data_IF_602665811107
#
_entry.id   IF_602665811107
#
_cell.length_a   1.000
_cell.length_b   1.000
_cell.length_c   1.000
_cell.angle_alpha   90.00
_cell.angle_beta   90.00
_cell.angle_gamma   90.00
#
_symmetry.space_group_name_H-M   'P 1'
#
loop_
_entity.id
_entity.type
_entity.pdbx_description
1 polymer ?
#
# COMPACT_ATOMS: atom_id res chain seq x y z
N UNK A 1 -26.35 -24.99 48.19
CA UNK A 1 -26.93 -24.67 46.87
C UNK A 1 -25.12 -24.24 46.57
N UNK A 2 -24.62 -25.25 46.04
CA UNK A 2 -22.61 -24.85 45.12
C UNK A 2 -23.10 -24.39 43.74
N UNK A 3 -23.12 -22.83 43.95
CA UNK A 3 -22.74 -22.39 42.44
C UNK A 3 -21.93 -23.24 41.49
N UNK A 4 -22.07 -24.09 40.57
CA UNK A 4 -21.19 -24.55 39.77
C UNK A 4 -20.97 -23.12 38.68
N UNK A 5 -19.27 -23.10 39.18
CA UNK A 5 -18.12 -22.23 38.22
C UNK A 5 -19.11 -22.65 36.82
N UNK A 6 -19.96 -21.51 35.94
CA UNK A 6 -20.07 -21.44 34.89
C UNK A 6 -18.69 -21.59 34.29
N UNK A 7 -17.98 -22.36 33.52
CA UNK A 7 -16.12 -22.03 32.92
C UNK A 7 -17.07 -21.36 31.89
N UNK A 8 -16.45 -20.34 31.79
CA UNK A 8 -16.09 -19.40 30.80
C UNK A 8 -15.41 -20.01 29.81
N UNK A 9 -16.28 -20.33 28.49
CA UNK A 9 -15.82 -20.93 27.47
C UNK A 9 -14.82 -20.40 27.24
N UNK A 10 -13.38 -21.45 27.48
CA UNK A 10 -12.23 -21.13 27.31
C UNK A 10 -11.56 -20.71 26.08
N UNK A 11 -11.57 -19.80 25.41
CA UNK A 11 -10.73 -19.17 24.23
C UNK A 11 -9.70 -20.50 23.90
N UNK A 12 -9.96 -21.07 22.78
CA UNK A 12 -8.80 -22.19 22.24
C UNK A 12 -7.87 -21.28 22.21
N UNK A 13 -6.58 -20.81 22.69
CA UNK A 13 -5.64 -21.10 22.47
C UNK A 13 -5.22 -21.39 20.70
N UNK A 14 -5.38 -22.78 20.97
CA UNK A 14 -5.25 -23.27 18.92
C UNK A 14 -5.87 -22.21 18.15
N UNK A 15 -7.40 -22.21 18.00
CA UNK A 15 -8.08 -21.01 17.49
C UNK A 15 -7.48 -19.58 17.72
N UNK A 16 -7.23 -19.47 18.50
CA UNK A 16 -6.35 -17.63 18.57
C UNK A 16 -5.09 -17.74 17.58
N UNK A 17 -4.35 -19.01 18.21
CA UNK A 17 -3.04 -18.63 16.79
C UNK A 17 -3.70 -19.37 15.42
N UNK A 18 -4.01 -19.73 15.03
CA UNK A 18 -4.94 -19.67 13.66
C UNK A 18 -5.38 -18.60 13.08
N UNK A 19 -6.32 -18.14 13.76
CA UNK A 19 -7.16 -16.81 13.47
C UNK A 19 -5.64 -15.40 13.40
N UNK A 20 -5.29 -15.46 14.07
CA UNK A 20 -3.69 -14.76 13.59
C UNK A 20 -2.99 -14.89 12.95
N UNK A 21 -2.36 -16.34 12.81
CA UNK A 21 -1.72 -16.18 11.70
C UNK A 21 -2.18 -15.80 10.25
N UNK A 22 -3.38 -16.53 10.24
CA UNK A 22 -4.60 -15.97 8.52
C UNK A 22 -4.36 -14.51 8.34
N UNK A 23 -4.68 -13.38 9.82
CA UNK A 23 -4.92 -11.72 9.58
C UNK A 23 -3.49 -11.86 8.89
N UNK A 24 -2.13 -12.08 9.96
CA UNK A 24 -0.73 -11.64 9.44
C UNK A 24 0.02 -12.15 8.10
N UNK A 25 -0.15 -13.48 7.54
CA UNK A 25 -0.34 -13.89 6.44
C UNK A 25 -1.27 -12.87 5.05
N UNK A 26 -2.46 -12.65 5.62
CA UNK A 26 -2.82 -12.29 4.77
C UNK A 26 -2.46 -10.54 4.38
N UNK A 27 -2.14 -9.73 5.36
CA UNK A 27 -0.92 -8.30 5.51
C UNK A 27 0.24 -8.49 4.95
N UNK A 28 0.85 -9.76 5.12
CA UNK A 28 2.51 -9.69 4.69
C UNK A 28 2.20 -10.03 3.11
N UNK A 29 1.11 -10.98 2.46
CA UNK A 29 1.25 -11.01 1.00
C UNK A 29 0.76 -10.01 0.61
N UNK A 30 -0.14 -9.55 1.42
CA UNK A 30 -0.63 -8.30 0.24
C UNK A 30 0.39 -7.11 -0.03
N UNK A 31 1.51 -7.12 1.20
CA UNK A 31 2.98 -6.08 1.52
C UNK A 31 4.14 -6.58 -0.11
N UNK A 32 3.98 -8.15 -0.24
CA UNK A 32 4.92 -8.53 -1.41
C UNK A 32 4.28 -8.52 -2.26
N UNK A 33 2.64 -8.50 -2.53
CA UNK A 33 2.29 -8.41 -3.71
C UNK A 33 2.48 -6.63 -4.19
N UNK A 34 2.12 -5.85 -3.15
CA UNK A 34 2.22 -4.04 -3.53
C UNK A 34 3.55 -4.37 -4.12
N UNK A 35 5.14 -4.35 -3.44
CA UNK A 35 6.46 -4.65 -3.60
C UNK A 35 6.69 -5.32 -4.80
N UNK A 36 6.12 -6.68 -4.86
CA UNK A 36 5.72 -7.18 -6.44
C UNK A 36 5.55 -6.20 -7.69
N UNK A 37 3.96 -6.08 -7.94
CA UNK A 37 3.75 -5.13 -8.51
C UNK A 37 4.55 -3.90 -8.80
N UNK A 38 5.22 -3.61 -7.77
CA UNK A 38 6.07 -2.01 -8.50
C UNK A 38 7.33 -2.64 -9.08
N UNK A 39 7.72 -3.69 -8.57
CA UNK A 39 9.21 -4.43 -9.56
C UNK A 39 8.69 -4.52 -10.56
N UNK A 40 7.31 -5.19 -11.05
CA UNK A 40 7.12 -5.29 -12.35
C UNK A 40 6.62 -4.48 -13.20
N UNK A 41 5.48 -3.25 -12.51
CA UNK A 41 5.55 -2.50 -13.33
C UNK A 41 6.62 -1.52 -14.08
N UNK A 42 7.44 -0.90 -13.17
CA UNK A 42 8.35 -0.07 -12.96
C UNK A 42 9.61 -0.41 -13.37
N UNK A 43 10.20 -1.80 -12.86
CA UNK A 43 11.72 -2.47 -13.29
C UNK A 43 11.52 -3.13 -14.22
N UNK A 44 10.39 -3.63 -14.86
CA UNK A 44 9.78 -4.61 -15.92
C UNK A 44 10.78 -5.94 -15.32
N UNK A 45 10.66 -6.37 -14.32
CA UNK A 45 10.23 -8.08 -13.33
C UNK A 45 9.56 -8.80 -13.83
N UNK A 46 9.95 -9.90 -14.34
CA UNK A 46 9.08 -10.77 -14.79
C UNK A 46 7.38 -11.28 -14.25
N UNK A 47 7.59 -11.29 -12.69
CA UNK A 47 6.78 -11.75 -12.23
C UNK A 47 6.78 -13.28 -11.38
N UNK A 48 5.59 -13.53 -10.99
CA UNK A 48 5.83 -14.81 -10.65
C UNK A 48 5.18 -16.01 -12.08
N UNK A 49 4.33 -15.22 -13.16
CA UNK A 49 3.70 -15.87 -14.05
C UNK A 49 4.70 -16.91 -14.67
N UNK A 50 6.29 -16.43 -14.91
CA UNK A 50 7.24 -17.29 -15.71
C UNK A 50 7.29 -18.51 -14.80
N UNK A 51 7.54 -18.91 -13.99
CA UNK A 51 7.87 -20.07 -13.00
C UNK A 51 6.75 -21.25 -13.38
N UNK A 52 5.64 -20.94 -14.25
CA UNK A 52 4.35 -21.56 -14.14
C UNK A 52 4.24 -22.14 -15.69
N UNK A 53 5.60 -21.49 -16.21
CA UNK A 53 5.88 -21.64 -17.80
C UNK A 53 7.18 -22.62 -17.46
N UNK A 54 6.97 -24.23 -18.38
CA UNK A 54 8.39 -24.85 -18.50
C UNK A 54 9.27 -23.46 -19.64
N UNK A 55 10.74 -23.90 -18.89
CA UNK A 55 11.44 -23.31 -19.64
C UNK A 55 11.81 -21.34 -19.45
N UNK A 56 11.09 -20.93 -18.82
CA UNK A 56 11.17 -19.48 -18.93
C UNK A 56 10.95 -18.95 -17.51
N UNK A 57 11.71 -19.79 -16.52
CA UNK A 57 11.56 -19.53 -14.91
C UNK A 57 12.71 -19.32 -15.13
N UNK A 58 13.56 -17.40 -15.20
CA UNK A 58 14.71 -16.62 -14.81
C UNK A 58 14.83 -16.81 -13.10
N UNK A 59 15.75 -16.33 -12.77
CA UNK A 59 16.26 -16.46 -11.56
C UNK A 59 15.23 -14.96 -10.47
N UNK A 60 15.10 -13.78 -11.17
CA UNK A 60 13.98 -12.87 -10.44
C UNK A 60 12.59 -13.26 -10.23
N UNK A 61 12.13 -14.19 -11.47
CA UNK A 61 10.90 -14.42 -11.08
C UNK A 61 10.71 -15.62 -9.63
N UNK A 62 12.21 -16.52 -9.66
CA UNK A 62 11.78 -17.29 -8.40
C UNK A 62 12.28 -16.28 -7.38
N UNK A 63 12.97 -15.46 -7.22
CA UNK A 63 13.27 -14.40 -6.12
C UNK A 63 11.83 -13.89 -5.49
N UNK A 64 10.88 -13.57 -6.34
CA UNK A 64 9.79 -13.09 -6.45
C UNK A 64 8.58 -14.73 -5.57
N UNK A 65 8.75 -15.50 -5.91
CA UNK A 65 7.95 -16.59 -5.47
C UNK A 65 8.81 -16.99 -4.39
N UNK A 66 10.04 -17.03 -3.72
CA UNK A 66 10.71 -17.10 -2.37
C UNK A 66 10.23 -15.33 -1.77
N UNK A 67 9.87 -14.53 -1.99
CA UNK A 67 9.41 -13.75 -1.63
C UNK A 67 8.04 -13.27 -0.82
N UNK A 68 7.00 -14.31 -1.42
CA UNK A 68 5.53 -14.93 -1.21
C UNK A 68 5.87 -15.78 -0.21
N UNK A 69 7.03 -16.43 -0.38
CA UNK A 69 6.89 -18.07 1.01
C UNK A 69 7.72 -17.21 2.23
N UNK A 70 8.35 -16.15 1.88
CA UNK A 70 8.98 -15.75 3.49
C UNK A 70 8.05 -14.59 4.03
N UNK A 71 7.06 -14.12 3.26
CA UNK A 71 6.08 -13.31 3.73
C UNK A 71 5.00 -14.13 4.73
N UNK A 72 4.90 -15.11 3.95
CA UNK A 72 4.31 -16.47 5.02
C UNK A 72 5.01 -16.86 6.19
N UNK A 73 6.03 -17.09 6.04
CA UNK A 73 7.02 -17.47 7.02
C UNK A 73 7.38 -16.40 7.83
N UNK A 74 7.36 -15.04 7.68
CA UNK A 74 7.00 -13.79 8.39
C UNK A 74 6.42 -13.82 9.77
N UNK A 75 4.52 -14.22 8.83
CA UNK A 75 3.61 -13.70 9.42
C UNK A 75 3.67 -14.59 10.96
N UNK A 76 3.82 -16.14 10.17
CA UNK A 76 4.10 -17.33 11.35
C UNK A 76 4.85 -17.16 12.77
N UNK A 77 6.21 -16.25 12.25
CA UNK A 77 7.34 -16.50 12.83
C UNK A 77 6.69 -15.58 14.15
N UNK A 78 6.05 -14.00 13.49
CA UNK A 78 5.66 -13.08 14.52
C UNK A 78 4.51 -13.41 15.07
N UNK A 79 3.47 -14.21 14.58
CA UNK A 79 2.90 -14.65 15.72
C UNK A 79 3.08 -15.91 16.86
N UNK A 80 4.16 -16.71 16.59
CA UNK A 80 4.85 -17.64 17.39
C UNK A 80 5.46 -17.06 18.43
N UNK A 81 6.62 -15.79 18.27
CA UNK A 81 7.28 -14.71 18.86
C UNK A 81 6.23 -14.17 20.07
N UNK A 82 5.36 -14.42 19.11
CA UNK A 82 4.19 -12.82 20.30
C UNK A 82 2.92 -13.93 20.86
N UNK A 83 3.21 -14.83 21.36
CA UNK A 83 2.02 -15.40 21.48
C UNK A 83 1.29 -15.54 23.01
N UNK A 84 1.78 -14.23 23.63
CA UNK A 84 0.80 -13.54 24.95
C UNK A 84 0.17 -12.37 24.21
N UNK A 85 0.03 -11.85 23.30
CA UNK A 85 -0.63 -11.30 22.35
C UNK A 85 -2.18 -11.77 22.00
N UNK A 86 -3.16 -10.87 22.60
CA UNK A 86 -5.00 -10.67 22.41
C UNK A 86 -5.27 -10.74 21.19
N UNK A 87 -6.23 -11.21 20.53
CA UNK A 87 -6.92 -10.57 19.22
C UNK A 87 -7.24 -9.13 19.14
N UNK A 88 -7.51 -8.62 20.17
CA UNK A 88 -7.83 -6.84 20.49
C UNK A 88 -6.39 -6.22 20.35
N UNK A 89 -5.34 -6.29 20.92
CA UNK A 89 -4.08 -6.06 20.85
C UNK A 89 -3.81 -5.81 19.05
N UNK A 90 -3.54 -6.87 18.71
CA UNK A 90 -3.97 -7.15 16.82
C UNK A 90 -4.27 -6.56 16.47
N UNK A 91 -6.08 -6.14 16.44
CA UNK A 91 -7.10 -5.42 16.24
C UNK A 91 -6.40 -3.94 16.29
N UNK A 92 -6.18 -4.06 17.15
CA UNK A 92 -6.10 -2.17 17.11
C UNK A 92 -4.67 -2.02 16.17
N UNK A 93 -3.40 -2.07 16.65
CA UNK A 93 -2.44 -2.22 15.38
C UNK A 93 -2.77 -2.13 14.00
N UNK A 94 -3.69 -3.05 13.73
CA UNK A 94 -3.99 -3.32 12.18
C UNK A 94 -5.16 -1.89 11.97
N UNK A 95 -5.44 -1.28 12.76
CA UNK A 95 -6.66 -0.37 13.10
C UNK A 95 -5.71 1.21 12.78
N UNK A 96 -4.98 1.29 14.03
CA UNK A 96 -4.10 2.69 13.95
C UNK A 96 -3.24 2.80 12.62
N UNK A 97 -2.67 1.24 12.07
CA UNK A 97 -2.19 1.14 10.93
C UNK A 97 -2.97 1.64 9.89
N UNK A 98 -3.99 1.08 9.63
CA UNK A 98 -4.58 1.23 8.34
C UNK A 98 -5.52 3.23 8.83
N UNK A 99 -5.94 3.72 9.62
CA UNK A 99 -5.95 4.87 10.31
C UNK A 99 -4.34 6.03 9.38
N UNK A 100 -3.51 5.41 9.72
CA UNK A 100 -2.24 5.76 8.82
C UNK A 100 -2.23 6.31 7.59
N UNK A 101 -2.60 4.77 6.80
CA UNK A 101 -2.64 4.36 5.29
C UNK A 101 -4.00 5.10 4.67
N UNK A 102 -4.88 5.79 5.29
CA UNK A 102 -6.55 6.64 4.95
C UNK A 102 -5.43 8.02 4.88
N UNK A 103 -4.56 8.71 5.77
CA UNK A 103 -4.14 9.68 5.93
C UNK A 103 -2.95 9.95 4.68
N UNK A 104 -2.31 9.02 4.72
CA UNK A 104 -1.44 9.18 3.50
C UNK A 104 -1.87 9.10 2.32
N UNK A 105 -3.18 8.24 1.73
CA UNK A 105 -3.54 8.41 0.75
C UNK A 105 -4.76 9.51 0.41
N UNK A 106 -5.07 10.08 1.35
CA UNK A 106 -5.63 11.26 1.35
C UNK A 106 -4.81 12.41 1.01
N UNK A 107 -3.48 12.59 1.60
CA UNK A 107 -2.07 13.47 1.29
C UNK A 107 -1.72 13.26 -0.32
N UNK A 108 -2.04 11.88 -0.57
CA UNK A 108 -1.20 11.28 -2.27
C UNK A 108 -2.33 11.93 -3.20
N UNK A 109 -3.65 11.51 -3.22
CA UNK A 109 -4.91 12.12 -4.12
C UNK A 109 -4.60 13.90 -3.91
N UNK A 110 -4.33 14.44 -2.91
CA UNK A 110 -4.36 15.98 -3.19
C UNK A 110 -3.00 16.15 -3.95
N UNK A 111 -1.97 15.62 -3.29
CA UNK A 111 -0.92 16.15 -4.29
C UNK A 111 -0.83 16.01 -5.21
N UNK A 112 -1.38 14.27 -5.60
CA UNK A 112 -1.00 13.62 -7.06
C UNK A 112 -2.05 14.63 -7.99
N UNK A 113 -3.29 15.13 -7.69
CA UNK A 113 -4.71 15.58 -8.52
C UNK A 113 -4.03 17.13 -8.57
N UNK A 114 -3.36 18.04 -7.66
CA UNK A 114 -2.74 19.08 -8.32
C UNK A 114 -1.90 19.52 -9.10
N UNK A 115 -0.82 18.07 -8.75
CA UNK A 115 0.11 18.12 -9.93
C UNK A 115 -0.29 17.94 -11.48
N UNK A 116 -1.35 16.94 -11.65
CA UNK A 116 -2.14 16.46 -12.51
C UNK A 116 -3.10 17.84 -12.93
N UNK A 117 -3.80 18.23 -12.16
CA UNK A 117 -4.21 20.04 -12.60
C UNK A 117 -3.44 20.70 -13.10
N UNK A 118 -1.83 21.27 -12.53
CA UNK A 118 -0.76 22.41 -13.26
C UNK A 118 -0.32 21.65 -14.63
N UNK A 119 0.02 20.53 -14.37
CA UNK A 119 0.48 19.49 -15.55
C UNK A 119 -0.20 19.54 -16.93
N UNK A 120 -1.63 19.40 -16.59
CA UNK A 120 -2.92 19.48 -17.37
C UNK A 120 -3.16 21.02 -17.52
N UNK A 121 -2.94 21.87 -17.02
CA UNK A 121 -2.64 23.49 -17.59
C UNK A 121 -1.92 23.88 -18.05
N UNK A 122 -0.50 23.83 -18.13
CA UNK A 122 0.77 23.70 -18.79
C UNK A 122 0.87 23.35 -20.25
N UNK A 123 -0.27 22.24 -20.29
CA UNK A 123 0.18 21.93 -21.36
C UNK A 123 -0.95 21.99 -22.66
N UNK A 124 -2.27 22.47 -21.88
CA UNK A 124 -3.27 23.29 -22.73
C UNK A 124 -2.50 24.70 -23.25
N UNK A 125 -2.10 25.54 -22.26
CA UNK A 125 -1.65 26.56 -23.03
C UNK A 125 -0.49 27.00 -23.39
N UNK A 126 0.26 25.13 -23.62
CA UNK A 126 1.63 25.10 -24.87
C UNK A 126 2.66 25.58 -23.77
N UNK A 127 2.63 26.09 -22.71
CA UNK A 127 3.50 26.55 -21.72
C UNK A 127 4.61 25.33 -21.17
N UNK A 128 4.29 24.15 -21.41
CA UNK A 128 4.90 23.15 -20.44
C UNK A 128 6.36 22.57 -20.92
N UNK A 129 6.61 22.88 -22.37
CA UNK A 129 7.70 23.07 -23.48
C UNK A 129 8.62 23.99 -22.47
N UNK A 130 7.97 24.83 -22.11
CA UNK A 130 9.09 26.32 -21.95
C UNK A 130 9.34 26.07 -20.23
N UNK A 131 8.61 25.09 -19.57
CA UNK A 131 9.12 25.17 -18.05
C UNK A 131 10.05 23.90 -17.94
N UNK A 132 9.89 22.54 -18.69
CA UNK A 132 10.46 21.54 -18.55
C UNK A 132 11.22 21.10 -19.66
N UNK A 133 10.95 21.65 -20.77
CA UNK A 133 11.71 21.25 -21.76
C UNK A 133 10.91 20.41 -22.84
N UNK A 134 11.38 20.23 -24.20
CA UNK A 134 10.50 19.29 -25.18
C UNK A 134 10.66 18.10 -24.48
N UNK A 135 11.91 17.59 -24.37
CA UNK A 135 11.85 15.82 -24.19
C UNK A 135 11.05 15.33 -22.81
N UNK A 136 10.89 16.61 -21.74
CA UNK A 136 9.91 15.77 -20.53
C UNK A 136 8.87 16.38 -20.86
N UNK A 137 8.71 17.23 -21.88
CA UNK A 137 6.88 17.50 -22.31
C UNK A 137 6.25 16.21 -23.21
N UNK A 138 7.41 15.48 -23.91
CA UNK A 138 7.07 14.35 -24.62
C UNK A 138 6.99 13.43 -23.55
N UNK A 139 7.89 12.74 -22.44
CA UNK A 139 7.82 12.23 -21.63
C UNK A 139 6.45 11.75 -20.81
N UNK A 140 6.28 13.10 -20.23
CA UNK A 140 5.23 13.24 -19.11
C UNK A 140 3.83 12.99 -19.87
N UNK A 141 3.80 12.89 -21.31
CA UNK A 141 2.99 12.36 -22.43
C UNK A 141 2.37 11.30 -21.94
N UNK A 142 3.61 10.12 -21.67
CA UNK A 142 2.71 9.29 -21.61
C UNK A 142 2.41 8.86 -20.09
N UNK A 143 1.40 7.71 -19.75
CA UNK A 143 0.64 7.52 -18.71
C UNK A 143 2.03 6.55 -17.59
N UNK A 144 2.60 5.61 -18.14
CA UNK A 144 3.60 4.99 -17.58
C UNK A 144 4.90 6.17 -16.65
N UNK A 145 5.67 7.28 -17.66
CA UNK A 145 6.56 8.03 -16.74
C UNK A 145 5.81 8.90 -15.79
N UNK A 146 4.51 9.29 -16.18
CA UNK A 146 3.80 10.36 -15.62
C UNK A 146 3.63 9.33 -13.89
N UNK A 147 3.47 8.07 -13.80
CA UNK A 147 2.95 7.17 -12.99
C UNK A 147 4.14 7.17 -12.36
N UNK A 148 5.60 6.82 -12.85
CA UNK A 148 6.92 6.47 -12.56
C UNK A 148 7.40 7.44 -11.35
N UNK A 149 7.68 8.70 -12.23
CA UNK A 149 8.25 9.94 -11.98
C UNK A 149 7.83 10.96 -11.87
N UNK A 150 6.22 11.38 -11.45
CA UNK A 150 5.22 12.24 -10.96
C UNK A 150 4.81 11.52 -9.82
N UNK A 151 4.11 10.80 -10.34
CA UNK A 151 3.07 10.86 -9.06
C UNK A 151 3.54 9.52 -7.48
N UNK A 152 4.94 8.57 -7.78
CA UNK A 152 5.47 7.67 -7.35
C UNK A 152 6.10 9.18 -6.02
N UNK A 153 7.06 10.15 -6.19
CA UNK A 153 7.58 10.73 -5.67
C UNK A 153 6.32 11.42 -4.92
N UNK A 154 5.40 12.18 -5.56
CA UNK A 154 4.71 12.31 -4.43
C UNK A 154 3.79 11.57 -3.37
N UNK A 155 3.81 10.41 -4.07
CA UNK A 155 3.08 9.44 -2.63
C UNK A 155 3.84 9.36 -1.76
N UNK A 156 5.45 9.40 -2.03
CA UNK A 156 6.32 9.56 -1.24
C UNK A 156 6.32 10.61 0.04
N UNK A 157 6.40 12.32 -0.53
CA UNK A 157 5.87 13.41 0.27
C UNK A 157 4.47 12.73 0.62
N UNK A 158 3.52 12.59 0.40
CA UNK A 158 2.18 12.45 1.26
C UNK A 158 2.48 11.30 2.24
N UNK A 159 3.52 10.03 1.88
CA UNK A 159 3.13 9.46 3.03
C UNK A 159 4.33 10.19 4.15
N UNK A 160 5.32 10.87 4.27
CA UNK A 160 6.10 11.50 5.09
C UNK A 160 5.03 12.86 5.91
N UNK A 161 4.36 13.28 5.15
CA UNK A 161 3.20 14.71 5.61
C UNK A 161 2.34 14.09 6.40
N UNK A 162 2.01 12.42 5.98
CA UNK A 162 1.02 11.40 6.79
C UNK A 162 1.41 11.05 8.62
N UNK A 163 3.17 11.17 8.23
CA UNK A 163 3.75 10.87 9.25
C UNK A 163 3.25 11.84 10.32
N UNK A 164 3.89 13.15 9.77
CA UNK A 164 3.73 14.33 10.56
C UNK A 164 2.44 14.79 11.03
N UNK A 165 0.98 14.84 10.29
CA UNK A 165 -0.32 14.93 10.49
C UNK A 165 -0.76 14.52 11.52
N UNK A 166 -1.99 14.21 12.23
CA UNK A 166 -2.61 14.10 13.06
C UNK A 166 -3.85 13.84 12.77
N UNK A 167 -4.56 14.76 11.91
CA UNK A 167 -5.80 14.67 11.49
C UNK A 167 -6.42 14.36 10.35
N UNK A 168 -7.04 13.61 9.88
CA UNK A 168 -7.92 13.00 8.54
C UNK A 168 -8.15 14.06 7.62
N UNK A 169 -7.89 15.34 8.09
CA UNK A 169 -8.24 16.39 7.00
C UNK A 169 -9.28 16.47 6.29
N UNK A 170 -10.60 16.44 7.39
CA UNK A 170 -12.29 16.27 6.41
C UNK A 170 -11.89 17.53 5.96
N UNK A 171 -11.71 18.82 5.96
CA UNK A 171 -12.08 20.00 5.56
C UNK A 171 -11.43 20.15 4.09
N UNK A 172 -10.34 19.45 4.07
CA UNK A 172 -9.63 19.38 2.88
C UNK A 172 -10.56 18.29 1.63
N UNK A 173 -11.07 16.90 2.79
CA UNK A 173 -11.98 16.57 1.91
C UNK A 173 -12.68 16.96 1.39
N UNK A 174 -13.91 17.70 1.77
CA UNK A 174 -15.04 18.88 1.18
C UNK A 174 -14.53 19.99 0.35
N UNK A 175 -13.35 20.07 0.50
CA UNK A 175 -13.05 20.86 -0.77
C UNK A 175 -12.56 20.25 -1.86
N UNK A 176 -11.31 18.89 -2.00
CA UNK A 176 -11.42 18.31 -3.07
C UNK A 176 -12.74 18.16 -3.77
N UNK A 177 -13.73 17.50 -3.10
CA UNK A 177 -14.89 17.28 -3.85
C UNK A 177 -15.19 18.55 -4.75
N UNK A 178 -15.64 19.39 -3.83
CA UNK A 178 -16.32 20.99 -4.41
C UNK A 178 -15.36 21.12 -6.08
N UNK A 179 -13.79 21.02 -5.43
CA UNK A 179 -12.98 21.40 -6.96
C UNK A 179 -13.02 20.67 -7.96
N UNK A 180 -13.54 19.55 -7.66
CA UNK A 180 -13.78 18.64 -8.88
C UNK A 180 -14.91 18.39 -8.97
N UNK A 181 -16.23 18.35 -8.58
CA UNK A 181 -17.70 18.69 -9.37
C UNK A 181 -17.43 19.99 -10.03
N UNK A 182 -16.52 21.22 -9.97
CA UNK A 182 -16.35 22.25 -10.38
C UNK A 182 -15.52 22.90 -11.54
N UNK A 183 -14.50 21.35 -11.90
CA UNK A 183 -13.50 20.93 -12.84
C UNK A 183 -14.05 20.29 -13.83
#
# INVERSE_FOLDING_TARGET
MTAAQETTAGVSYVATFWVRVFSWSMLTVLAVFLINNYLAVTQDWPGISPVFQPGKAGALAWIQVVAYIAGLAVAVVYVQSTRSQTLRADSTMISDANTFLIRAFFWAVLLIGFADMVVSFLRVEGLLAGVVGEDLTKKLGRQQFRGSYLHLPLLGVALVTAAFTRTLGFIWLSLLIVVAELA
#
